data_IF_389197591847
#
_entry.id   IF_389197591847
#
_cell.length_a   1.000
_cell.length_b   1.000
_cell.length_c   1.000
_cell.angle_alpha   90.00
_cell.angle_beta   90.00
_cell.angle_gamma   90.00
#
_symmetry.space_group_name_H-M   'P 1'
#
loop_
_entity.id
_entity.type
_entity.pdbx_description
1 polymer ?
#
# COMPACT_ATOMS: atom_id res chain seq x y z
N UNK A 1 17.42 7.41 12.19
CA UNK A 1 16.88 8.66 12.26
C UNK A 1 15.21 8.56 12.72
N UNK A 2 14.87 9.03 14.07
CA UNK A 2 13.64 8.97 14.44
C UNK A 2 12.92 9.98 13.47
N UNK A 3 12.22 9.85 12.71
CA UNK A 3 11.05 10.89 11.99
C UNK A 3 10.17 10.98 13.52
N UNK A 4 10.24 12.45 14.03
CA UNK A 4 9.19 12.73 14.72
C UNK A 4 8.25 13.35 14.42
N UNK A 5 7.30 11.97 14.15
CA UNK A 5 6.42 12.16 13.42
C UNK A 5 4.95 12.70 13.87
N UNK A 6 4.75 14.30 13.84
CA UNK A 6 3.86 14.94 14.64
C UNK A 6 2.67 14.91 13.91
N UNK A 7 1.36 13.92 14.25
CA UNK A 7 0.54 13.69 13.50
C UNK A 7 -0.51 14.10 14.93
N UNK A 8 -1.52 14.84 14.71
CA UNK A 8 -2.62 15.66 15.70
C UNK A 8 -3.03 14.54 16.74
N UNK A 9 -2.81 14.69 17.88
CA UNK A 9 -3.71 13.77 18.90
C UNK A 9 -5.00 13.49 18.32
N UNK A 10 -5.39 12.55 17.17
CA UNK A 10 -7.32 12.26 17.15
C UNK A 10 -7.29 10.90 17.49
N UNK A 11 -8.72 10.88 18.10
CA UNK A 11 -9.24 9.64 17.90
C UNK A 11 -9.60 8.65 17.24
N UNK A 12 -9.99 9.24 15.62
CA UNK A 12 -9.45 9.24 14.47
C UNK A 12 -8.77 9.62 13.54
N UNK A 13 -8.76 9.33 12.36
CA UNK A 13 -8.08 10.01 11.28
C UNK A 13 -8.86 9.68 10.24
N UNK A 14 -8.27 10.90 9.15
CA UNK A 14 -9.00 10.54 7.62
C UNK A 14 -7.93 10.12 6.71
N UNK A 15 -7.72 9.71 5.73
CA UNK A 15 -7.02 9.68 4.62
C UNK A 15 -6.48 11.00 4.11
N UNK A 16 -6.81 11.83 4.60
CA UNK A 16 -6.04 13.53 4.17
C UNK A 16 -5.17 13.80 5.75
N UNK A 17 -5.39 13.15 6.75
CA UNK A 17 -4.19 12.93 7.45
C UNK A 17 -3.60 12.59 7.52
N UNK A 18 -3.62 11.37 7.03
CA UNK A 18 -2.84 10.20 6.68
C UNK A 18 -1.98 10.40 5.48
N UNK A 19 -2.47 11.48 4.46
CA UNK A 19 -1.79 11.67 3.43
C UNK A 19 -0.30 13.19 3.65
N UNK A 20 -0.43 13.46 4.86
CA UNK A 20 0.47 14.26 5.53
C UNK A 20 1.60 13.83 6.05
N UNK A 21 1.34 11.96 6.34
CA UNK A 21 2.88 11.69 6.75
C UNK A 21 3.92 11.44 6.19
N UNK A 22 5.41 11.28 6.09
CA UNK A 22 5.90 11.37 4.91
C UNK A 22 6.13 10.05 4.61
N UNK A 23 6.68 10.40 3.33
CA UNK A 23 7.05 9.28 2.59
C UNK A 23 7.30 8.13 3.04
N UNK A 24 7.01 6.54 3.12
CA UNK A 24 7.56 5.24 3.47
C UNK A 24 7.08 5.25 5.45
N UNK A 25 6.60 6.29 5.70
CA UNK A 25 5.66 6.46 6.82
C UNK A 25 5.49 4.71 7.06
N UNK A 26 5.87 3.97 8.57
CA UNK A 26 5.80 2.71 8.51
C UNK A 26 3.47 2.45 8.86
N UNK A 27 2.92 3.50 8.71
CA UNK A 27 1.64 2.79 9.16
C UNK A 27 0.27 2.90 8.37
N UNK A 28 -0.76 2.42 8.45
CA UNK A 28 -1.97 1.96 7.96
C UNK A 28 -2.68 2.71 8.25
N UNK A 29 -3.72 3.16 7.76
CA UNK A 29 -5.16 3.73 8.12
C UNK A 29 -6.38 2.57 8.32
N UNK A 30 -6.58 2.42 9.23
CA UNK A 30 -7.65 0.70 9.52
C UNK A 30 -9.10 1.50 10.21
N UNK A 31 -9.68 1.69 9.82
CA UNK A 31 -11.04 1.93 10.88
C UNK A 31 -10.87 3.81 11.39
N UNK A 32 -9.81 4.50 10.74
CA UNK A 32 -9.65 5.75 10.82
C UNK A 32 -8.53 5.57 12.06
N UNK A 33 -7.78 4.85 12.18
CA UNK A 33 -6.35 4.59 13.42
C UNK A 33 -5.08 4.14 12.35
N UNK A 34 -4.22 4.96 13.02
CA UNK A 34 -3.23 4.66 12.57
C UNK A 34 -2.49 3.55 13.07
N UNK A 35 -2.05 2.23 12.51
CA UNK A 35 -1.55 1.32 12.78
C UNK A 35 -0.39 0.90 12.44
N UNK A 36 0.70 1.17 13.56
CA UNK A 36 2.33 0.95 12.45
C UNK A 36 2.48 -0.53 12.56
N UNK A 37 3.30 -0.57 10.94
CA UNK A 37 3.49 -2.05 10.51
C UNK A 37 4.94 -2.02 10.49
N UNK A 38 5.67 -3.32 11.37
CA UNK A 38 6.63 -3.53 11.51
C UNK A 38 7.56 -3.58 10.08
N UNK A 39 9.11 -3.41 10.43
CA UNK A 39 9.61 -3.59 8.65
C UNK A 39 9.67 -5.40 8.86
N UNK A 40 9.31 -5.76 7.33
CA UNK A 40 9.17 -7.19 7.38
C UNK A 40 10.40 -7.98 7.42
N UNK A 41 10.53 -9.41 8.26
CA UNK A 41 11.90 -10.11 8.32
C UNK A 41 12.41 -10.42 6.92
N UNK A 42 13.87 -11.03 6.72
CA UNK A 42 14.23 -11.74 5.98
C UNK A 42 13.18 -12.70 5.27
N UNK A 43 13.09 -13.70 5.86
CA UNK A 43 12.25 -14.85 5.62
C UNK A 43 10.80 -14.27 5.18
N UNK A 44 10.14 -13.64 5.52
CA UNK A 44 8.89 -12.72 5.07
C UNK A 44 9.39 -12.17 3.37
N UNK A 45 10.45 -11.68 3.19
CA UNK A 45 10.74 -11.11 2.09
C UNK A 45 10.89 -12.13 1.34
N UNK A 46 11.69 -12.91 1.53
CA UNK A 46 12.28 -14.09 0.79
C UNK A 46 10.69 -14.73 0.22
N UNK A 47 9.94 -14.84 0.86
CA UNK A 47 8.35 -15.87 0.50
C UNK A 47 8.00 -14.81 -0.29
N UNK A 48 7.58 -13.25 0.20
CA UNK A 48 6.97 -12.94 -0.86
C UNK A 48 7.35 -12.15 -2.29
N UNK A 49 8.75 -12.36 -2.05
CA UNK A 49 9.63 -12.27 -3.43
C UNK A 49 8.96 -13.07 -4.71
N UNK A 50 9.47 -14.79 -4.13
CA UNK A 50 9.45 -15.74 -4.66
C UNK A 50 7.60 -16.10 -5.21
N UNK A 51 6.53 -15.50 -4.54
CA UNK A 51 5.05 -15.31 -5.05
C UNK A 51 4.98 -14.48 -5.74
N UNK A 52 5.66 -13.22 -5.73
CA UNK A 52 5.38 -12.11 -6.47
C UNK A 52 6.16 -12.11 -7.87
N UNK A 53 7.62 -12.50 -7.95
CA UNK A 53 7.90 -12.83 -9.18
C UNK A 53 6.75 -14.17 -10.05
N UNK A 54 6.45 -15.16 -9.43
CA UNK A 54 5.89 -16.03 -9.90
C UNK A 54 4.37 -15.21 -11.10
N UNK A 55 3.98 -14.68 -9.67
CA UNK A 55 2.75 -13.87 -10.09
C UNK A 55 3.20 -12.98 -11.36
N UNK A 56 3.88 -11.79 -11.50
CA UNK A 56 4.31 -11.27 -12.18
C UNK A 56 4.53 -11.81 -13.40
N UNK A 57 5.38 -12.95 -13.67
CA UNK A 57 5.53 -13.84 -15.21
C UNK A 57 4.08 -14.66 -15.61
N UNK A 58 3.31 -15.11 -14.47
CA UNK A 58 1.63 -15.69 -14.98
C UNK A 58 1.36 -14.18 -15.44
N UNK A 59 0.79 -12.93 -15.18
CA UNK A 59 0.20 -12.23 -15.56
C UNK A 59 0.48 -11.07 -16.60
N UNK A 60 1.86 -11.75 -17.08
CA UNK A 60 2.43 -10.27 -17.96
C UNK A 60 2.27 -11.38 -19.00
N UNK A 61 2.62 -12.69 -19.06
CA UNK A 61 2.96 -13.64 -20.17
C UNK A 61 1.47 -13.93 -20.62
N UNK A 62 -0.13 -13.38 -20.27
CA UNK A 62 -1.14 -13.64 -20.55
C UNK A 62 -1.87 -12.31 -20.48
N UNK A 63 -1.16 -11.18 -20.41
CA UNK A 63 -1.42 -9.99 -20.54
C UNK A 63 -2.93 -9.66 -19.62
N UNK A 64 -2.62 -10.22 -18.72
CA UNK A 64 -4.16 -10.19 -17.64
C UNK A 64 -4.07 -9.12 -16.86
N UNK A 65 -3.23 -8.07 -16.84
CA UNK A 65 -3.14 -6.72 -15.68
C UNK A 65 -1.75 -6.36 -15.18
N UNK A 66 -1.54 -6.06 -14.09
CA UNK A 66 -0.14 -5.74 -13.57
C UNK A 66 -0.19 -5.90 -11.90
N UNK A 67 0.67 -6.35 -11.25
CA UNK A 67 1.25 -6.70 -10.11
C UNK A 67 2.08 -5.83 -9.80
N UNK A 68 2.00 -5.59 -8.28
CA UNK A 68 2.86 -4.91 -7.23
C UNK A 68 3.15 -4.89 -5.74
N UNK A 69 4.04 -4.45 -5.61
CA UNK A 69 4.50 -4.80 -4.27
C UNK A 69 4.60 -3.92 -3.33
N UNK A 70 4.72 -4.36 -1.96
CA UNK A 70 5.03 -3.48 -0.52
C UNK A 70 6.23 -2.32 -0.74
N UNK A 71 6.54 -1.24 -0.09
CA UNK A 71 5.44 -0.55 0.29
C UNK A 71 4.88 -0.02 -0.69
N UNK A 72 3.26 -0.29 -0.68
CA UNK A 72 2.44 0.69 -1.70
C UNK A 72 0.82 0.59 -0.64
N UNK A 73 0.43 2.23 -0.96
CA UNK A 73 -0.73 2.62 -0.48
C UNK A 73 -1.75 2.31 -1.28
N UNK A 74 -2.63 1.16 -0.26
CA UNK A 74 -3.88 1.30 -1.27
C UNK A 74 -4.87 2.18 -0.38
N UNK A 75 -5.59 3.24 -0.99
CA UNK A 75 -6.24 3.92 -0.97
C UNK A 75 -7.75 2.90 -0.88
N UNK A 76 -8.70 2.93 -0.13
CA UNK A 76 -10.14 2.38 -0.31
C UNK A 76 -10.98 3.48 0.32
N UNK A 77 -10.78 3.76 1.20
CA UNK A 77 -12.04 4.99 1.55
C UNK A 77 -11.61 6.17 2.58
N UNK A 78 -12.03 6.86 3.10
CA UNK A 78 -11.52 8.03 3.99
C UNK A 78 -11.18 8.03 5.14
N UNK A 79 -11.09 6.57 5.70
CA UNK A 79 -10.92 5.74 7.17
C UNK A 79 -9.89 4.47 6.98
N UNK A 80 -9.44 4.18 5.59
CA UNK A 80 -9.28 3.07 5.00
C UNK A 80 -8.41 2.83 4.04
N UNK A 81 -7.13 2.84 4.56
CA UNK A 81 -5.48 2.79 3.48
C UNK A 81 -4.51 1.90 4.27
N UNK A 82 -4.37 0.64 3.09
CA UNK A 82 -3.93 -0.27 3.71
C UNK A 82 -2.01 -0.58 3.08
N UNK A 83 -1.43 -1.10 3.01
CA UNK A 83 0.00 -1.49 2.39
C UNK A 83 0.38 -3.17 2.77
N UNK A 84 -0.88 -3.58 1.67
CA UNK A 84 -0.51 -4.86 1.65
C UNK A 84 0.82 -5.43 0.61
N UNK A 85 1.17 -6.99 1.15
CA UNK A 85 2.85 -7.30 0.87
C UNK A 85 2.49 -7.21 -0.90
N UNK A 86 1.49 -7.70 -1.56
CA UNK A 86 1.87 -7.65 -2.74
C UNK A 86 0.22 -7.91 -3.12
N UNK A 87 0.40 -6.86 -4.31
CA UNK A 87 -1.46 -6.32 -5.01
C UNK A 87 -1.45 -6.97 -6.80
N UNK A 88 -2.47 -7.52 -6.87
CA UNK A 88 -2.74 -7.82 -8.35
C UNK A 88 -4.23 -6.36 -8.76
N UNK A 89 -3.96 -6.20 -10.66
CA UNK A 89 -4.79 -5.17 -10.48
C UNK A 89 -4.72 -6.06 -12.39
N UNK A 90 -5.95 -6.93 -12.36
CA UNK A 90 -6.87 -6.98 -13.35
C UNK A 90 -6.95 -6.25 -14.38
N UNK A 91 -6.77 -6.33 -16.08
CA UNK A 91 -6.83 -5.52 -17.25
C UNK A 91 -7.88 -5.01 -17.29
N UNK A 92 -8.80 -5.61 -17.15
CA UNK A 92 -10.81 -5.11 -16.99
C UNK A 92 -10.90 -4.44 -16.03
N UNK A 93 -9.82 -4.21 -14.77
CA UNK A 93 -10.25 -3.18 -13.83
C UNK A 93 -9.18 -2.10 -14.10
N UNK A 94 -8.06 -2.18 -14.75
CA UNK A 94 -7.46 -1.18 -15.05
C UNK A 94 -8.02 -0.29 -16.39
N UNK A 95 -9.47 0.47 -16.09
CA UNK A 95 -9.21 1.95 -16.89
C UNK A 95 -9.40 2.57 -15.62
N UNK A 96 -8.86 4.13 -15.98
CA UNK A 96 -8.47 4.75 -15.07
C UNK A 96 -9.22 5.80 -14.26
N UNK A 97 -10.17 5.02 -13.69
CA UNK A 97 -11.37 5.93 -13.45
C UNK A 97 -11.72 5.08 -12.39
N UNK A 98 -11.27 3.33 -11.87
CA UNK A 98 -12.28 3.21 -10.60
C UNK A 98 -11.43 2.64 -9.45
N UNK A 99 -10.04 2.30 -9.75
CA UNK A 99 -9.00 2.23 -8.72
C UNK A 99 -8.16 3.08 -8.28
N UNK A 100 -8.11 3.89 -7.90
CA UNK A 100 -7.23 5.19 -7.33
C UNK A 100 -6.08 4.38 -6.69
N UNK A 101 -5.19 3.71 -7.20
CA UNK A 101 -3.92 3.78 -6.89
C UNK A 101 -3.28 5.07 -6.73
N UNK A 102 -3.19 5.68 -5.34
CA UNK A 102 -2.37 6.78 -5.47
C UNK A 102 -1.55 6.42 -5.36
N UNK A 103 -0.44 6.96 -6.74
CA UNK A 103 0.45 6.69 -6.92
C UNK A 103 1.53 8.66 -5.70
N UNK A 104 1.68 7.83 -4.81
CA UNK A 104 1.72 9.19 -4.14
C UNK A 104 2.77 10.51 -4.80
N UNK A 105 2.64 11.44 -4.84
CA UNK A 105 3.22 13.09 -4.86
C UNK A 105 4.62 13.08 -5.29
N UNK A 106 4.76 13.78 -6.39
CA UNK A 106 5.98 14.69 -6.37
C UNK A 106 5.80 16.07 -5.90
#
# INVERSE_FOLDING_TARGET
MKYEINIPNKEFYTYEDYAKLPEGAPYQLIGGKLIMTPSPTPSHQYISTRIEKKLIDFVEERDLGLVFYAPLDVYLEEKETYQPDIIYISKETFCFQNVTLTFVKE
#
